data_IF_534728114632
#
_entry.id   IF_534728114632
#
_cell.length_a   1.000
_cell.length_b   1.000
_cell.length_c   1.000
_cell.angle_alpha   90.00
_cell.angle_beta   90.00
_cell.angle_gamma   90.00
#
_symmetry.space_group_name_H-M   'P 1'
#
loop_
_entity.id
_entity.type
_entity.pdbx_description
1 polymer ?
#
# COMPACT_ATOMS: atom_id res chain seq x y z
N UNK A 1 34.67 -63.94 -57.28
CA UNK A 1 33.82 -62.67 -57.67
C UNK A 1 33.69 -61.67 -56.23
N UNK A 2 34.43 -60.86 -55.73
CA UNK A 2 33.96 -60.23 -54.20
C UNK A 2 32.85 -59.38 -54.78
N UNK A 3 32.04 -59.48 -53.89
CA UNK A 3 30.72 -59.19 -54.56
C UNK A 3 30.52 -57.09 -53.84
N UNK A 4 31.62 -56.45 -54.15
CA UNK A 4 32.09 -55.11 -54.14
C UNK A 4 31.21 -54.15 -54.05
N UNK A 5 29.45 -54.45 -54.73
CA UNK A 5 28.39 -53.48 -54.73
C UNK A 5 27.69 -53.29 -53.72
N UNK A 6 27.63 -55.03 -53.23
CA UNK A 6 27.39 -54.86 -51.68
C UNK A 6 27.67 -54.61 -50.81
N UNK A 7 29.25 -54.43 -50.62
CA UNK A 7 30.17 -54.06 -49.43
C UNK A 7 29.49 -52.08 -49.31
N UNK A 8 29.67 -51.70 -50.59
CA UNK A 8 29.58 -49.92 -50.56
C UNK A 8 28.26 -49.86 -50.39
N UNK A 9 27.05 -50.67 -50.43
CA UNK A 9 25.84 -50.70 -50.19
C UNK A 9 25.47 -50.39 -49.11
N UNK A 10 26.05 -51.67 -48.00
CA UNK A 10 26.07 -51.73 -46.98
C UNK A 10 26.76 -50.69 -45.70
N UNK A 11 28.04 -49.68 -46.68
CA UNK A 11 28.68 -49.04 -45.71
C UNK A 11 27.49 -47.43 -45.76
N UNK A 12 27.31 -47.37 -47.60
CA UNK A 12 26.26 -46.25 -47.17
C UNK A 12 25.22 -46.39 -46.66
N UNK A 13 24.31 -47.77 -46.49
CA UNK A 13 23.50 -47.63 -45.41
C UNK A 13 23.10 -47.35 -43.78
N UNK A 14 24.88 -48.12 -43.32
CA UNK A 14 24.88 -47.55 -42.28
C UNK A 14 25.44 -45.94 -41.89
N UNK A 15 26.23 -45.64 -43.18
CA UNK A 15 26.54 -44.31 -43.25
C UNK A 15 25.05 -43.82 -42.79
N UNK A 16 24.22 -43.76 -43.19
CA UNK A 16 22.67 -43.20 -43.48
C UNK A 16 22.20 -43.89 -42.26
N UNK A 17 22.19 -44.16 -42.00
CA UNK A 17 21.73 -45.06 -40.54
C UNK A 17 22.55 -44.73 -38.72
N UNK A 18 23.24 -43.99 -39.72
CA UNK A 18 24.50 -43.56 -38.33
C UNK A 18 23.72 -42.67 -37.34
N UNK A 19 23.26 -42.77 -35.74
CA UNK A 19 22.56 -42.00 -35.08
C UNK A 19 22.48 -40.54 -34.82
N UNK A 20 24.28 -40.19 -35.51
CA UNK A 20 24.29 -38.77 -35.03
C UNK A 20 24.51 -37.95 -36.51
N UNK A 21 23.80 -38.60 -37.46
CA UNK A 21 23.36 -37.82 -38.67
C UNK A 21 22.08 -37.44 -38.36
N UNK A 22 21.44 -38.45 -37.71
CA UNK A 22 19.53 -38.41 -37.44
C UNK A 22 19.79 -37.29 -36.66
N UNK A 23 20.04 -37.74 -35.37
CA UNK A 23 20.28 -36.92 -34.07
C UNK A 23 22.15 -36.10 -33.07
N UNK A 24 22.14 -34.83 -34.32
CA UNK A 24 23.45 -34.55 -33.82
C UNK A 24 23.63 -33.87 -32.59
N UNK A 25 24.37 -34.19 -32.08
CA UNK A 25 25.17 -33.58 -30.66
C UNK A 25 24.24 -32.10 -30.76
N UNK A 26 23.42 -32.04 -29.71
CA UNK A 26 22.55 -30.31 -29.23
C UNK A 26 21.13 -30.63 -29.89
N UNK A 27 20.89 -31.59 -30.87
CA UNK A 27 19.52 -31.57 -31.13
C UNK A 27 18.59 -31.98 -29.84
N UNK A 28 17.36 -31.38 -29.98
CA UNK A 28 16.19 -31.70 -28.93
C UNK A 28 15.10 -32.55 -29.43
N UNK A 29 14.91 -33.35 -28.89
CA UNK A 29 13.63 -34.60 -29.15
C UNK A 29 12.92 -34.23 -28.51
N UNK A 30 11.79 -34.35 -28.81
CA UNK A 30 10.04 -34.75 -28.15
C UNK A 30 9.64 -36.10 -28.35
N UNK A 31 9.14 -36.80 -27.22
CA UNK A 31 8.47 -37.91 -26.95
C UNK A 31 6.79 -37.64 -26.92
N UNK A 32 5.87 -38.25 -27.08
CA UNK A 32 4.72 -38.30 -26.16
C UNK A 32 4.12 -39.37 -25.95
N UNK A 33 5.39 -40.34 -25.35
CA UNK A 33 5.40 -41.08 -24.43
C UNK A 33 6.37 -40.95 -23.12
N UNK A 34 5.90 -41.38 -22.27
CA UNK A 34 7.35 -41.29 -21.70
C UNK A 34 8.22 -42.77 -21.36
N UNK A 35 9.54 -41.72 -22.51
CA UNK A 35 10.20 -42.27 -23.24
C UNK A 35 11.99 -41.80 -22.41
N UNK A 36 12.95 -42.77 -22.08
CA UNK A 36 13.91 -42.32 -21.41
C UNK A 36 14.74 -42.36 -23.34
N UNK A 37 15.49 -41.34 -23.62
CA UNK A 37 16.49 -41.35 -24.89
C UNK A 37 17.77 -41.93 -24.52
N UNK A 38 17.99 -42.02 -23.04
CA UNK A 38 19.45 -42.88 -22.99
C UNK A 38 19.41 -44.49 -23.27
N UNK A 39 18.06 -44.70 -22.79
CA UNK A 39 17.54 -46.36 -22.89
C UNK A 39 17.59 -46.61 -24.64
N UNK A 40 16.92 -45.93 -25.41
CA UNK A 40 16.34 -45.94 -26.38
C UNK A 40 17.84 -46.16 -27.66
N UNK A 41 18.50 -45.00 -27.39
CA UNK A 41 19.90 -44.93 -28.16
C UNK A 41 21.62 -44.87 -27.39
N UNK A 42 21.69 -46.44 -27.60
CA UNK A 42 23.10 -46.97 -26.24
C UNK A 42 24.03 -45.97 -27.09
N UNK A 43 25.07 -45.53 -26.52
CA UNK A 43 26.02 -44.75 -27.18
C UNK A 43 25.94 -43.39 -27.33
N UNK A 44 24.76 -42.82 -26.83
CA UNK A 44 24.56 -41.37 -27.16
C UNK A 44 24.26 -40.79 -25.52
N UNK A 45 24.21 -39.30 -24.98
CA UNK A 45 24.18 -38.84 -23.81
C UNK A 45 23.12 -37.56 -24.37
N UNK A 46 22.10 -38.26 -23.37
CA UNK A 46 20.47 -36.84 -23.57
C UNK A 46 20.62 -36.47 -22.01
N UNK A 47 20.44 -35.64 -22.03
CA UNK A 47 19.86 -34.15 -20.76
C UNK A 47 18.69 -34.26 -20.86
N UNK A 48 17.82 -33.65 -19.63
CA UNK A 48 16.79 -33.70 -19.56
C UNK A 48 16.71 -32.00 -19.60
N UNK A 49 15.98 -31.83 -20.55
CA UNK A 49 15.34 -30.17 -20.40
C UNK A 49 14.72 -29.23 -19.66
N UNK A 50 14.15 -29.91 -18.73
CA UNK A 50 13.22 -29.67 -17.55
C UNK A 50 11.23 -29.75 -17.81
N UNK A 51 10.64 -29.42 -16.48
CA UNK A 51 9.26 -29.77 -16.24
C UNK A 51 8.90 -28.04 -16.37
N UNK A 52 7.68 -28.12 -16.66
CA UNK A 52 6.98 -27.11 -17.02
C UNK A 52 7.64 -25.29 -17.86
N UNK A 53 8.05 -25.67 -18.79
CA UNK A 53 8.81 -24.71 -19.39
C UNK A 53 8.31 -24.51 -20.90
N UNK A 54 8.32 -23.42 -21.42
CA UNK A 54 8.13 -22.68 -22.71
C UNK A 54 9.60 -22.94 -23.34
N UNK A 55 9.44 -22.98 -24.29
CA UNK A 55 10.36 -23.09 -25.13
C UNK A 55 10.41 -21.65 -25.75
N UNK A 56 11.49 -20.63 -25.98
CA UNK A 56 11.86 -19.74 -26.16
C UNK A 56 13.29 -19.57 -27.44
N UNK A 57 13.03 -18.43 -28.50
CA UNK A 57 14.52 -18.84 -29.71
C UNK A 57 14.96 -18.09 -29.24
N UNK A 58 16.54 -18.67 -28.69
CA UNK A 58 17.63 -18.24 -28.71
C UNK A 58 18.30 -16.99 -29.34
N UNK A 59 19.09 -16.17 -29.01
CA UNK A 59 19.63 -15.51 -29.66
C UNK A 59 20.68 -16.33 -31.22
N UNK A 60 20.51 -15.37 -32.07
CA UNK A 60 21.64 -16.02 -33.43
C UNK A 60 22.76 -16.30 -33.35
N UNK A 61 23.68 -15.40 -32.31
CA UNK A 61 24.64 -15.88 -32.13
C UNK A 61 25.12 -16.78 -30.68
N UNK A 62 24.04 -17.54 -30.35
CA UNK A 62 24.14 -18.89 -29.50
C UNK A 62 24.13 -18.55 -28.33
N UNK A 63 24.75 -17.50 -27.54
CA UNK A 63 24.99 -16.86 -26.56
C UNK A 63 23.89 -17.11 -25.25
N UNK A 64 22.76 -17.27 -25.68
CA UNK A 64 21.88 -17.31 -24.37
C UNK A 64 21.14 -19.11 -24.82
N UNK A 65 21.85 -20.25 -25.70
CA UNK A 65 21.49 -21.46 -25.86
C UNK A 65 21.64 -22.05 -24.34
N UNK A 66 20.37 -22.69 -24.00
CA UNK A 66 19.72 -23.76 -22.84
C UNK A 66 19.98 -22.79 -21.34
N UNK A 67 19.91 -21.41 -21.68
CA UNK A 67 19.72 -20.41 -20.78
C UNK A 67 18.14 -20.88 -20.02
N UNK A 68 17.73 -20.47 -19.13
CA UNK A 68 16.12 -20.45 -18.54
C UNK A 68 16.01 -19.34 -17.58
N UNK A 69 14.40 -18.95 -17.78
CA UNK A 69 14.23 -17.70 -16.99
C UNK A 69 13.13 -17.89 -16.64
N UNK A 70 11.95 -16.56 -16.33
CA UNK A 70 10.79 -16.62 -16.17
C UNK A 70 10.16 -17.05 -15.26
N UNK A 71 8.60 -17.20 -14.90
CA UNK A 71 7.83 -17.84 -13.78
C UNK A 71 6.80 -18.24 -14.15
N UNK A 72 5.65 -19.24 -13.51
CA UNK A 72 4.38 -19.54 -14.02
C UNK A 72 3.56 -18.84 -12.92
N UNK A 73 4.29 -18.17 -11.66
CA UNK A 73 3.76 -17.06 -11.07
C UNK A 73 4.64 -15.92 -10.95
N UNK A 74 3.62 -14.99 -10.39
CA UNK A 74 4.16 -14.05 -9.61
C UNK A 74 3.35 -13.50 -8.43
N UNK A 75 4.04 -13.18 -6.98
CA UNK A 75 3.28 -12.59 -6.18
C UNK A 75 3.87 -11.35 -5.91
N UNK A 76 1.99 -10.61 -6.60
CA UNK A 76 2.11 -8.90 -6.53
C UNK A 76 2.97 -8.27 -4.68
N UNK A 77 3.68 -7.23 -5.33
CA UNK A 77 4.05 -6.46 -4.45
C UNK A 77 3.08 -4.82 -3.88
N UNK A 78 3.16 -4.31 -2.91
CA UNK A 78 2.84 -2.91 -3.34
C UNK A 78 3.33 -2.14 -4.43
N UNK A 79 4.06 -2.22 -4.57
CA UNK A 79 4.47 -1.24 -5.66
C UNK A 79 3.91 -1.46 -6.94
N UNK A 80 3.26 -3.14 -7.14
CA UNK A 80 2.83 -3.05 -8.74
C UNK A 80 1.62 -2.93 -8.83
N UNK A 81 0.83 -2.57 -7.34
CA UNK A 81 -0.87 -2.48 -7.20
C UNK A 81 -0.88 -0.83 -8.41
N UNK A 82 -1.93 -0.46 -8.52
CA UNK A 82 -2.53 0.58 -8.94
C UNK A 82 -2.40 1.70 -7.66
N UNK A 83 -2.13 3.22 -8.18
CA UNK A 83 -2.10 4.00 -6.78
C UNK A 83 -3.69 4.26 -6.34
N UNK A 84 -3.12 3.76 -4.81
CA UNK A 84 -4.62 3.89 -4.38
C UNK A 84 -4.91 4.71 -3.28
N UNK A 85 -5.85 4.99 -2.29
CA UNK A 85 -5.68 5.46 -0.92
C UNK A 85 -7.16 4.80 -0.04
N UNK A 86 -7.26 5.00 1.10
CA UNK A 86 -8.78 5.04 1.55
C UNK A 86 -8.93 5.90 2.49
N UNK A 87 -10.30 6.26 2.33
CA UNK A 87 -11.31 6.71 3.24
C UNK A 87 -11.90 6.08 4.59
N UNK A 88 -11.61 6.88 5.96
CA UNK A 88 -12.65 6.29 6.58
C UNK A 88 -13.48 7.53 7.27
N UNK A 89 -14.47 6.87 7.74
CA UNK A 89 -15.58 7.66 8.77
C UNK A 89 -15.88 6.79 9.88
N UNK A 90 -16.25 7.40 11.15
CA UNK A 90 -16.48 7.06 12.19
C UNK A 90 -16.75 7.63 13.16
N UNK A 91 -17.79 7.24 13.83
CA UNK A 91 -18.46 8.12 15.15
C UNK A 91 -17.87 7.57 16.74
N UNK A 92 -16.92 8.42 17.10
CA UNK A 92 -16.70 8.23 18.63
C UNK A 92 -17.86 7.75 19.10
N UNK A 93 -17.57 6.89 20.42
CA UNK A 93 -18.44 6.21 21.55
C UNK A 93 -18.92 8.23 22.38
N UNK A 94 -20.24 7.78 22.42
CA UNK A 94 -21.02 9.05 23.25
C UNK A 94 -19.88 8.95 24.69
N UNK A 95 -20.25 10.17 25.03
CA UNK A 95 -19.95 10.50 26.49
C UNK A 95 -20.32 11.92 27.03
N UNK A 96 -20.64 11.56 28.56
CA UNK A 96 -21.52 12.36 28.82
C UNK A 96 -20.66 13.33 29.95
N UNK A 97 -20.65 14.36 29.47
CA UNK A 97 -19.80 15.42 30.19
C UNK A 97 -20.44 15.89 31.33
N UNK A 98 -21.60 15.97 31.46
CA UNK A 98 -22.95 16.03 32.78
C UNK A 98 -22.77 17.66 32.81
N UNK A 99 -22.72 18.44 33.95
CA UNK A 99 -22.80 19.69 34.00
C UNK A 99 -21.52 20.27 34.60
N UNK A 100 -21.26 21.31 33.89
CA UNK A 100 -20.21 22.72 34.19
C UNK A 100 -20.55 23.65 35.19
N UNK A 101 -19.42 24.08 35.72
CA UNK A 101 -19.73 25.05 36.52
C UNK A 101 -18.68 26.27 35.92
N UNK A 102 -19.92 27.69 35.79
CA UNK A 102 -18.48 28.79 35.10
C UNK A 102 -18.19 29.72 36.48
N UNK A 103 -17.48 30.72 36.41
CA UNK A 103 -16.50 30.87 36.83
C UNK A 103 -17.80 31.99 37.85
N UNK A 104 -17.03 32.71 38.79
CA UNK A 104 -18.06 33.30 39.82
C UNK A 104 -17.66 34.75 39.77
N UNK A 105 -16.51 35.03 38.87
CA UNK A 105 -15.83 36.39 38.68
C UNK A 105 -16.66 38.01 38.00
N UNK A 106 -16.52 38.89 39.02
CA UNK A 106 -16.97 40.02 38.08
C UNK A 106 -18.35 40.45 39.18
N UNK A 107 -18.02 40.56 40.55
CA UNK A 107 -18.73 41.07 41.53
C UNK A 107 -18.54 42.52 41.63
N UNK A 108 -19.23 43.46 41.49
CA UNK A 108 -18.85 45.34 41.45
C UNK A 108 -20.49 45.34 42.11
N UNK A 109 -20.07 46.60 42.64
CA UNK A 109 -21.39 47.86 43.14
C UNK A 109 -21.19 48.76 42.19
N UNK A 110 -21.92 49.75 42.11
CA UNK A 110 -21.64 51.13 41.57
C UNK A 110 -21.77 52.04 43.08
N UNK A 111 -21.27 53.23 42.56
CA UNK A 111 -20.97 54.42 43.74
C UNK A 111 -22.17 55.23 42.96
N UNK A 112 -23.09 55.63 44.22
CA UNK A 112 -24.10 56.94 43.66
C UNK A 112 -23.39 58.34 43.83
N UNK A 113 -23.27 58.63 42.96
CA UNK A 113 -22.51 60.49 42.96
C UNK A 113 -23.44 61.74 42.99
N UNK A 114 -24.05 62.28 43.86
CA UNK A 114 -24.99 63.33 43.75
C UNK A 114 -26.14 63.65 44.86
N UNK A 115 -26.67 64.55 44.71
CA UNK A 115 -27.41 65.17 45.70
C UNK A 115 -28.82 64.53 45.19
N UNK A 116 -29.45 63.68 45.07
CA UNK A 116 -30.98 63.24 44.84
C UNK A 116 -32.12 64.01 44.78
N UNK A 117 -33.52 63.62 44.90
CA UNK A 117 -34.52 64.47 45.25
C UNK A 117 -34.75 63.43 46.57
N UNK A 118 -35.27 64.19 47.69
CA UNK A 118 -35.79 63.96 49.31
C UNK A 118 -36.62 62.56 49.10
N UNK A 119 -36.09 61.55 49.88
CA UNK A 119 -36.58 60.37 49.17
C UNK A 119 -35.81 58.97 49.04
N UNK A 120 -34.50 59.81 47.65
CA UNK A 120 -33.72 58.95 47.13
C UNK A 120 -32.42 58.61 48.43
N UNK A 121 -31.51 57.47 47.82
CA UNK A 121 -30.38 57.47 48.26
C UNK A 121 -29.55 58.45 47.75
N UNK A 122 -28.76 58.77 49.51
CA UNK A 122 -27.86 60.20 48.74
C UNK A 122 -26.42 59.92 49.49
N UNK A 123 -25.33 60.65 49.40
CA UNK A 123 -24.74 61.01 50.88
C UNK A 123 -24.72 61.41 51.72
N UNK A 124 -24.31 61.24 52.52
CA UNK A 124 -24.41 60.89 54.35
C UNK A 124 -23.75 62.36 54.13
N UNK A 125 -24.11 63.07 55.22
CA UNK A 125 -23.89 64.41 55.06
C UNK A 125 -23.05 64.88 56.43
N UNK A 126 -22.10 65.15 56.66
CA UNK A 126 -21.41 65.50 58.08
C UNK A 126 -20.34 66.64 58.24
N UNK A 127 -21.08 67.32 59.43
CA UNK A 127 -19.96 68.74 59.76
C UNK A 127 -19.22 68.41 60.32
N UNK A 128 -17.91 68.98 60.50
CA UNK A 128 -16.72 69.19 61.14
C UNK A 128 -16.29 70.14 61.86
N UNK A 129 -15.75 70.22 63.20
CA UNK A 129 -15.19 71.38 63.90
C UNK A 129 -14.71 72.35 62.90
N UNK A 130 -15.16 73.38 62.71
CA UNK A 130 -14.39 74.66 61.70
C UNK A 130 -15.10 75.05 60.52
N UNK A 131 -16.59 73.99 60.58
CA UNK A 131 -17.71 74.55 59.55
C UNK A 131 -17.65 73.87 58.46
N UNK A 132 -16.37 73.06 58.08
CA UNK A 132 -16.29 72.15 57.03
C UNK A 132 -17.49 71.33 56.40
N UNK A 133 -17.65 70.15 55.36
CA UNK A 133 -18.72 69.46 55.59
C UNK A 133 -17.77 68.37 54.48
N UNK A 134 -18.44 66.89 55.24
CA UNK A 134 -18.06 65.84 54.57
C UNK A 134 -19.05 64.97 53.71
N UNK A 135 -18.87 64.67 52.75
CA UNK A 135 -19.95 63.26 51.72
C UNK A 135 -19.02 61.89 51.58
N UNK A 136 -20.22 61.72 52.36
CA UNK A 136 -20.04 60.08 52.15
C UNK A 136 -20.70 59.41 51.05
N UNK A 137 -20.75 58.86 49.62
CA UNK A 137 -21.23 58.72 48.77
C UNK A 137 -21.59 57.09 48.80
N UNK A 138 -23.24 56.33 49.28
CA UNK A 138 -23.37 55.35 49.25
C UNK A 138 -23.31 54.59 47.76
N UNK A 139 -22.92 53.14 48.02
CA UNK A 139 -22.69 52.20 47.00
C UNK A 139 -23.98 51.29 47.27
N UNK A 140 -24.27 51.22 45.69
CA UNK A 140 -25.53 49.88 45.38
C UNK A 140 -25.09 48.84 46.31
N UNK A 141 -25.81 47.84 46.71
CA UNK A 141 -25.50 46.33 46.91
C UNK A 141 -25.03 45.78 45.88
N UNK A 142 -24.23 44.70 46.00
CA UNK A 142 -23.52 43.41 44.95
C UNK A 142 -24.41 42.42 45.78
N UNK A 143 -24.87 41.32 44.75
CA UNK A 143 -25.59 40.19 45.17
C UNK A 143 -24.41 39.22 45.19
N UNK A 144 -22.88 39.46 45.01
CA UNK A 144 -22.29 38.99 45.64
C UNK A 144 -21.68 37.88 43.98
N UNK A 145 -20.69 37.44 44.15
CA UNK A 145 -19.99 36.44 43.01
C UNK A 145 -21.10 34.94 43.11
N UNK A 146 -21.78 35.09 41.84
CA UNK A 146 -22.23 33.74 41.78
C UNK A 146 -21.75 33.13 40.61
N UNK A 147 -22.10 31.75 40.28
CA UNK A 147 -21.89 30.97 39.30
C UNK A 147 -23.42 30.63 38.59
N UNK A 148 -23.06 29.82 37.22
CA UNK A 148 -24.38 28.83 36.71
C UNK A 148 -23.48 28.12 36.61
N UNK A 149 -24.39 26.66 36.12
CA UNK A 149 -24.58 25.42 36.11
C UNK A 149 -25.07 25.37 34.51
N UNK A 150 -23.75 24.68 33.44
CA UNK A 150 -24.75 24.43 31.97
C UNK A 150 -24.09 22.98 31.93
N UNK A 151 -25.37 22.18 31.45
CA UNK A 151 -25.59 21.11 31.06
C UNK A 151 -25.01 20.42 30.01
N UNK A 152 -24.15 20.17 29.74
CA UNK A 152 -23.45 19.71 28.10
C UNK A 152 -23.83 18.23 27.72
N UNK A 153 -23.99 17.37 28.76
CA UNK A 153 -24.79 16.23 28.02
C UNK A 153 -23.87 15.05 26.94
N UNK A 154 -24.97 13.92 27.32
CA UNK A 154 -24.22 12.70 26.29
C UNK A 154 -23.77 12.79 25.03
N UNK A 155 -22.75 13.60 24.41
CA UNK A 155 -22.47 13.46 22.75
C UNK A 155 -21.73 12.54 22.62
N UNK A 156 -21.07 12.53 21.04
CA UNK A 156 -20.30 12.32 19.93
C UNK A 156 -19.81 13.08 18.79
N UNK A 157 -18.88 12.58 18.24
CA UNK A 157 -18.59 13.10 17.46
C UNK A 157 -17.85 12.11 16.15
N UNK A 158 -18.50 12.83 14.65
CA UNK A 158 -17.52 12.33 13.72
C UNK A 158 -16.60 12.72 13.23
N UNK A 159 -15.72 11.48 13.08
CA UNK A 159 -14.02 11.53 12.52
C UNK A 159 -14.24 10.65 11.46
N UNK A 160 -13.42 11.67 10.25
CA UNK A 160 -13.29 11.30 8.71
C UNK A 160 -11.94 11.33 8.47
N UNK A 161 -11.30 10.99 7.27
CA UNK A 161 -10.11 11.16 7.05
C UNK A 161 -9.44 10.31 5.70
N UNK A 162 -8.64 10.38 5.40
CA UNK A 162 -7.72 9.38 4.06
C UNK A 162 -6.33 8.77 4.55
N UNK A 163 -6.27 7.63 4.07
CA UNK A 163 -4.61 7.55 4.23
C UNK A 163 -3.73 8.24 2.76
N UNK A 164 -2.63 7.89 3.09
CA UNK A 164 -1.42 8.34 2.19
C UNK A 164 -2.20 7.40 0.90
N UNK A 165 -1.40 8.39 0.05
CA UNK A 165 -1.59 6.99 -1.34
C UNK A 165 -0.20 5.27 -1.38
N UNK A 166 -0.87 4.30 -1.57
CA UNK A 166 0.16 3.48 -1.97
C UNK A 166 -0.31 2.78 -3.39
N UNK A 167 0.95 2.24 -4.19
CA UNK A 167 0.94 1.44 -5.33
C UNK A 167 1.94 2.50 -5.94
N UNK A 168 1.96 2.03 -7.61
CA UNK A 168 3.42 2.70 -8.01
C UNK A 168 3.15 2.54 -9.36
N UNK A 169 2.17 1.23 -9.74
CA UNK A 169 1.73 0.54 -11.17
C UNK A 169 2.65 0.53 -11.54
N UNK A 170 4.06 -0.09 -10.96
CA UNK A 170 5.25 -0.71 -11.43
C UNK A 170 4.66 -2.14 -12.61
N UNK A 171 5.47 -2.08 -13.63
CA UNK A 171 5.15 -3.19 -14.32
C UNK A 171 5.14 -4.49 -13.55
N UNK A 172 4.70 -5.63 -13.97
CA UNK A 172 4.93 -6.77 -14.12
C UNK A 172 5.63 -7.42 -15.06
N UNK A 173 6.66 -8.97 -14.98
CA UNK A 173 7.17 -9.75 -16.10
C UNK A 173 6.30 -10.74 -16.10
N UNK A 174 5.65 -11.22 -17.21
CA UNK A 174 4.29 -11.81 -17.19
C UNK A 174 5.38 -12.96 -18.29
N UNK A 175 6.85 -13.39 -18.09
CA UNK A 175 7.59 -14.13 -18.82
C UNK A 175 7.28 -15.53 -18.11
N UNK A 176 6.28 -16.26 -18.95
CA UNK A 176 6.20 -17.62 -18.29
C UNK A 176 7.67 -18.73 -18.01
N UNK A 177 8.08 -19.72 -17.07
CA UNK A 177 9.15 -20.24 -17.03
C UNK A 177 9.44 -20.90 -18.69
N UNK A 178 10.92 -20.69 -18.98
CA UNK A 178 11.25 -21.08 -20.53
C UNK A 178 12.63 -21.23 -20.16
N UNK A 179 13.13 -22.28 -21.10
CA UNK A 179 14.33 -22.57 -21.87
C UNK A 179 14.54 -21.97 -23.16
N UNK A 180 15.99 -21.60 -23.53
CA UNK A 180 16.03 -21.22 -24.76
C UNK A 180 16.80 -22.04 -25.61
N UNK A 181 16.27 -22.05 -26.97
CA UNK A 181 16.79 -23.10 -27.87
C UNK A 181 16.95 -21.81 -29.25
N UNK A 182 18.22 -22.90 -30.04
CA UNK A 182 18.06 -22.11 -31.43
C UNK A 182 16.65 -22.74 -32.38
N UNK A 183 16.67 -21.86 -32.77
CA UNK A 183 15.37 -22.23 -33.92
C UNK A 183 15.40 -21.87 -35.33
N UNK A 184 15.20 -22.66 -36.46
CA UNK A 184 16.03 -22.31 -37.71
C UNK A 184 14.97 -22.84 -38.61
N UNK A 185 14.21 -22.35 -39.72
CA UNK A 185 13.33 -22.41 -40.78
C UNK A 185 13.43 -23.05 -42.07
N UNK A 186 13.57 -24.18 -42.90
CA UNK A 186 14.00 -23.82 -43.65
C UNK A 186 13.06 -23.24 -44.98
N UNK A 187 13.61 -22.20 -45.58
CA UNK A 187 13.19 -21.20 -46.58
C UNK A 187 13.25 -22.27 -47.95
N UNK A 188 14.26 -22.63 -48.58
CA UNK A 188 14.81 -23.24 -49.81
C UNK A 188 14.89 -25.05 -49.38
#
# INVERSE_FOLDING_TARGET
>A
MVNLGLTETVELAKSAANINTIYPVGIVVWFAQNKNPNALFPGTTWKYIGENKTIRLASMSGSNVLSSGGSDSITLSAAQLPVHNHSFSATTSSFDYGTKTTNTTGNHYHTVNGMGRPGDIRPKVSTTSGGSYTFENPDTNSAGNHNHIVAIGAHNHLVSGATGNTGNSSAINVANAYVMLMGWYRSA
#
